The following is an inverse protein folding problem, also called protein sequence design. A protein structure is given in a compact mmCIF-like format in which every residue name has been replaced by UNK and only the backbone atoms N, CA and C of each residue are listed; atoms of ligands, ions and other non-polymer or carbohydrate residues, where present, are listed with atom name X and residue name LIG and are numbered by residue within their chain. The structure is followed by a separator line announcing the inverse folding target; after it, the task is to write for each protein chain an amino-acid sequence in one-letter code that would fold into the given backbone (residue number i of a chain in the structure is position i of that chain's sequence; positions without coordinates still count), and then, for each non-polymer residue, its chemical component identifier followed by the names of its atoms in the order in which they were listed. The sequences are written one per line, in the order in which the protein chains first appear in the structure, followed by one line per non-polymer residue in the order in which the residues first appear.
data_IF_988211891701
#
_entry.id   IF_988211891701
#
_cell.length_a   1.000
_cell.length_b   1.000
_cell.length_c   1.000
_cell.angle_alpha   90.00
_cell.angle_beta   90.00
_cell.angle_gamma   90.00
#
_symmetry.space_group_name_H-M   'P 1'
#
loop_
_entity.id
_entity.type
_entity.pdbx_description
1 polymer ?
#
# COMPACT_ATOMS: atom_id res chain seq x y z
N UNK A 1 -3.98 9.42 9.22
CA UNK A 1 -5.25 8.51 9.37
C UNK A 1 -6.47 10.00 8.98
N UNK A 2 -5.80 10.88 9.59
CA UNK A 2 -6.79 11.84 8.36
C UNK A 2 -6.95 12.01 7.61
N UNK A 3 -6.09 12.40 6.35
CA UNK A 3 -6.14 11.88 4.70
C UNK A 3 -6.76 10.51 4.40
N UNK A 4 -6.95 9.60 5.43
CA UNK A 4 -7.32 8.38 4.77
C UNK A 4 -8.88 8.26 5.07
N UNK A 5 -9.22 8.99 6.11
CA UNK A 5 -10.87 9.30 6.42
C UNK A 5 -11.58 10.62 5.99
N UNK A 6 -10.66 11.51 5.19
CA UNK A 6 -11.33 12.41 4.17
C UNK A 6 -11.27 12.08 3.26
N UNK A 7 -11.17 10.31 2.70
CA UNK A 7 -11.13 9.80 1.53
C UNK A 7 -12.04 8.54 1.62
N UNK A 8 -12.52 8.35 2.49
CA UNK A 8 -12.93 6.84 2.85
C UNK A 8 -12.39 5.80 2.93
N UNK A 9 -10.92 6.06 2.57
CA UNK A 9 -10.32 4.81 2.43
C UNK A 9 -9.99 3.81 4.06
N UNK A 10 -10.56 2.75 4.43
CA UNK A 10 -9.98 2.63 5.63
C UNK A 10 -8.31 2.33 5.78
N UNK A 11 -7.91 3.55 7.08
CA UNK A 11 -6.65 3.37 7.52
C UNK A 11 -6.12 1.85 7.98
N UNK A 12 -5.05 1.90 7.57
CA UNK A 12 -4.31 0.77 8.20
C UNK A 12 -2.86 0.99 8.01
N UNK A 13 -2.04 0.79 9.36
CA UNK A 13 -0.72 0.87 9.53
C UNK A 13 0.14 0.07 8.64
N UNK A 14 0.95 0.67 7.84
CA UNK A 14 2.08 0.34 7.00
C UNK A 14 3.01 -1.19 7.89
N UNK A 15 2.44 -2.28 7.12
CA UNK A 15 3.08 -3.71 7.85
C UNK A 15 4.46 -3.96 7.29
N UNK A 16 5.32 -3.93 7.67
CA UNK A 16 6.68 -4.36 6.88
C UNK A 16 6.79 -5.79 6.71
N UNK A 17 6.84 -6.07 5.47
CA UNK A 17 7.10 -7.68 5.53
C UNK A 17 7.54 -8.45 6.62
N UNK A 18 7.52 -9.60 6.81
CA UNK A 18 7.87 -11.08 7.58
C UNK A 18 8.59 -11.83 6.49
N UNK A 19 10.04 -12.00 6.52
CA UNK A 19 10.48 -12.57 5.44
C UNK A 19 10.10 -14.49 5.93
N UNK A 20 9.91 -14.88 7.14
CA UNK A 20 9.45 -16.13 7.38
C UNK A 20 7.76 -16.52 7.05
N UNK A 21 7.09 -15.35 7.05
CA UNK A 21 5.74 -15.59 6.65
C UNK A 21 5.86 -15.22 5.01
N UNK A 22 5.74 -16.46 4.23
CA UNK A 22 6.31 -15.66 2.45
C UNK A 22 4.93 -14.97 2.42
N UNK A 23 3.46 -15.59 2.66
CA UNK A 23 2.14 -14.48 2.50
C UNK A 23 1.69 -13.31 3.05
N UNK A 24 3.05 -12.59 3.94
CA UNK A 24 2.96 -11.53 4.20
C UNK A 24 3.41 -10.74 3.27
N UNK A 25 4.01 -10.43 2.18
CA UNK A 25 4.72 -9.84 0.96
C UNK A 25 3.00 -9.83 0.45
N UNK A 26 2.48 -10.81 0.35
CA UNK A 26 0.75 -10.40 -0.34
C UNK A 26 -0.24 -9.59 0.32
N UNK A 27 -0.25 -10.03 1.93
CA UNK A 27 -0.78 -9.20 2.89
C UNK A 27 -0.25 -7.95 2.54
N UNK A 28 0.57 -7.36 3.07
CA UNK A 28 0.95 -5.63 2.71
C UNK A 28 1.03 -5.48 1.09
N UNK A 29 1.23 -6.06 0.18
CA UNK A 29 0.68 -5.59 -0.86
C UNK A 29 -0.32 -5.08 -1.02
N UNK A 30 -1.77 -6.06 -0.42
CA UNK A 30 -3.23 -5.73 -0.60
C UNK A 30 -3.59 -4.52 0.20
N UNK A 31 -2.51 -4.22 1.34
CA UNK A 31 -3.10 -2.88 1.90
C UNK A 31 -2.46 -2.05 1.50
N UNK A 32 -0.80 -2.45 1.42
CA UNK A 32 -0.66 -1.04 0.22
C UNK A 32 -1.29 -0.63 -0.68
N UNK A 33 -1.97 -1.57 -1.98
CA UNK A 33 -2.37 -1.32 -3.14
C UNK A 33 -3.83 -0.85 -2.62
N UNK A 34 -4.53 -0.96 -1.36
CA UNK A 34 -6.12 -0.11 -1.06
C UNK A 34 -5.81 1.40 -0.57
N UNK A 35 -4.35 1.44 -0.14
CA UNK A 35 -4.08 2.77 0.82
C UNK A 35 -3.36 3.59 -0.06
N UNK A 36 -3.10 3.45 -1.90
CA UNK A 36 -2.22 4.15 -2.63
C UNK A 36 -2.69 5.58 -3.22
N UNK A 37 -3.97 5.52 -3.47
CA UNK A 37 -4.34 6.83 -3.43
C UNK A 37 -4.37 8.04 -2.38
N UNK A 38 -4.83 7.21 -1.26
CA UNK A 38 -4.07 8.14 0.39
C UNK A 38 -2.95 8.43 0.20
N UNK A 39 -1.79 7.92 0.14
CA UNK A 39 -0.74 8.19 -0.08
C UNK A 39 -0.08 9.31 -1.13
N UNK A 40 -1.02 9.05 -2.67
CA UNK A 40 -0.63 9.77 -3.68
C UNK A 40 -1.09 11.47 -3.09
N UNK A 41 -2.72 11.18 -2.53
CA UNK A 41 -2.87 12.88 -1.54
C UNK A 41 -2.11 13.12 -0.91
N UNK A 42 -1.55 12.14 0.40
CA UNK A 42 -0.28 12.93 1.36
C UNK A 42 0.36 13.20 0.95
N UNK A 43 1.15 13.03 -0.11
CA UNK A 43 2.38 13.11 -0.25
C UNK A 43 2.81 14.03 -1.39
N UNK A 44 1.21 14.16 -2.07
CA UNK A 44 1.33 15.92 -3.09
C UNK A 44 1.39 17.06 -2.10
N UNK A 45 1.56 17.12 -1.19
CA UNK A 45 1.54 18.29 -0.11
C UNK A 45 3.14 18.35 -0.04
N UNK A 46 4.38 17.49 -0.59
CA UNK A 46 5.80 17.43 -0.62
C UNK A 46 5.82 17.63 -1.87
N UNK A 47 5.07 17.61 -2.90
CA UNK A 47 5.78 18.00 -4.32
C UNK A 47 5.94 19.89 -4.53
N UNK A 48 7.28 19.92 -5.34
CA UNK A 48 7.49 21.55 -5.60
C UNK A 48 6.27 22.02 -6.01
N UNK A 49 6.28 23.25 -6.41
CA UNK A 49 5.73 23.99 -7.09
C UNK A 49 5.06 23.65 -8.88
N UNK A 50 6.36 23.19 -9.42
CA UNK A 50 6.17 22.91 -10.43
C UNK A 50 5.53 21.38 -10.76
N UNK A 51 5.94 20.46 -9.95
CA UNK A 51 5.22 19.31 -10.20
C UNK A 51 3.75 19.14 -9.49
N UNK A 52 3.39 19.97 -8.72
CA UNK A 52 1.94 19.82 -7.97
C UNK A 52 1.21 20.47 -9.44
N UNK A 53 1.77 21.40 -10.23
CA UNK A 53 0.82 21.77 -10.95
C UNK A 53 0.69 20.37 -12.49
N UNK A 54 1.82 19.85 -12.32
CA UNK A 54 2.07 18.65 -13.71
C UNK A 54 0.95 17.42 -13.27
N UNK A 55 0.94 17.60 -12.15
CA UNK A 55 -0.03 16.04 -11.27
C UNK A 55 -1.02 16.34 -10.63
N UNK A 56 -1.55 17.72 -10.98
CA UNK A 56 -2.68 18.26 -10.11
C UNK A 56 -4.13 17.59 -10.88
N UNK A 57 -4.10 17.43 -11.99
CA UNK A 57 -5.58 16.84 -13.29
C UNK A 57 -5.39 14.90 -12.40
N UNK A 58 -4.49 14.79 -11.96
CA UNK A 58 -4.47 13.15 -11.15
C UNK A 58 -5.11 13.09 -9.60
N UNK A 59 -4.50 14.65 -9.51
CA UNK A 59 -4.86 14.57 -7.96
C UNK A 59 -6.77 14.31 -7.87
N UNK A 60 -7.33 15.49 -8.94
CA UNK A 60 -8.20 15.87 -9.04
C UNK A 60 -9.48 14.89 -9.21
N UNK A 61 -8.57 13.56 -10.43
CA UNK A 61 -9.05 12.23 -10.68
C UNK A 61 -9.19 11.49 -9.30
N UNK A 62 -8.04 11.63 -8.42
CA UNK A 62 -8.31 10.98 -7.28
C UNK A 62 -9.60 11.42 -6.39
N UNK A 63 -9.36 12.63 -6.23
CA UNK A 63 -10.74 13.10 -5.41
C UNK A 63 -11.94 12.74 -5.98
N UNK A 64 -12.19 12.75 -7.15
CA UNK A 64 -13.89 12.66 -8.01
C UNK A 64 -13.98 10.84 -7.79
N UNK A 65 -13.06 10.12 -8.06
CA UNK A 65 -12.81 8.38 -7.51
C UNK A 65 -13.58 8.09 -6.37
N UNK A 66 -13.01 9.32 -5.30
CA UNK A 66 -13.33 8.83 -3.80
C UNK A 66 -14.25 9.33 -3.17
N UNK A 67 -15.25 10.20 -4.17
CA UNK A 67 -16.28 10.74 -3.65
C UNK A 67 -15.76 12.26 -2.72
N UNK A 68 -14.77 12.62 -2.87
CA UNK A 68 -13.66 14.17 -1.71
C UNK A 68 -14.66 15.43 -2.04
N UNK A 69 -15.53 15.85 -1.14
CA UNK A 69 -16.11 17.04 -1.49
C UNK A 69 -15.18 18.05 -1.36
N UNK A 70 -15.49 19.24 -1.78
CA UNK A 70 -15.04 21.08 -1.31
C UNK A 70 -14.27 20.55 0.06
N UNK A 71 -15.19 20.61 1.15
CA UNK A 71 -14.77 20.77 2.55
C UNK A 71 -13.50 20.22 3.11
N UNK A 72 -13.35 18.66 2.93
CA UNK A 72 -12.43 17.94 2.32
C UNK A 72 -11.20 17.93 1.69
N UNK A 73 -11.46 18.61 0.19
CA UNK A 73 -10.19 19.04 0.07
C UNK A 73 -9.46 20.16 0.56
N UNK A 74 -10.39 21.35 0.62
CA UNK A 74 -10.32 22.05 1.92
C UNK A 74 -8.76 21.80 3.30
N UNK A 75 -9.76 21.17 3.63
CA UNK A 75 -9.05 20.53 5.51
C UNK A 75 -7.54 19.71 4.66
N UNK A 76 -7.70 18.30 3.86
CA UNK A 76 -6.44 18.59 3.03
C UNK A 76 -5.57 19.40 2.74
N UNK A 77 -5.64 20.36 2.04
CA UNK A 77 -4.91 21.26 1.82
C UNK A 77 -4.71 22.25 3.11
N UNK A 78 -5.54 22.55 3.96
CA UNK A 78 -4.42 23.19 5.31
C UNK A 78 -3.47 21.98 5.96
N UNK A 79 -4.12 20.98 6.09
CA UNK A 79 -2.74 19.66 6.32
C UNK A 79 -1.77 19.69 5.58
N UNK A 80 -1.90 20.22 4.23
CA UNK A 80 -0.18 20.37 3.12
C UNK A 80 0.08 21.31 3.90
N UNK A 81 -0.22 22.39 4.15
CA UNK A 81 0.17 23.74 4.41
C UNK A 81 0.79 23.60 5.79
N UNK A 82 -0.34 22.88 7.06
CA UNK A 82 0.93 22.83 8.57
C UNK A 82 1.71 21.89 8.59
N UNK A 83 1.71 20.88 7.40
CA UNK A 83 2.99 19.75 7.07
C UNK A 83 3.98 20.81 6.92
N UNK A 84 3.94 21.77 5.95
CA UNK A 84 5.40 22.47 4.84
C UNK A 84 5.37 23.81 6.57
N UNK A 85 5.21 23.71 7.18
CA UNK A 85 5.49 24.66 8.53
C UNK A 85 6.46 23.93 9.69
N UNK A 86 5.92 22.73 9.84
CA UNK A 86 6.93 21.93 10.51
C UNK A 86 8.41 21.42 10.28
N UNK A 87 9.39 22.08 10.61
CA UNK A 87 11.21 21.79 10.53
C UNK A 87 11.02 20.50 10.11
N UNK A 88 11.92 20.21 9.28
CA UNK A 88 12.38 18.51 9.06
C UNK A 88 13.49 18.01 8.77
N UNK A 89 14.19 16.94 9.84
CA UNK A 89 15.40 16.44 9.70
C UNK A 89 15.99 16.03 8.75
N UNK A 90 16.81 16.19 7.78
CA UNK A 90 17.55 16.21 6.45
C UNK A 90 17.00 14.46 6.42
N UNK A 91 17.38 13.49 7.09
CA UNK A 91 17.15 12.04 7.17
C UNK A 91 15.12 12.07 6.62
N UNK A 92 14.05 12.80 7.21
CA UNK A 92 13.36 13.17 6.75
C UNK A 92 12.39 13.13 5.70
N UNK A 93 13.46 14.51 5.42
CA UNK A 93 13.11 14.95 3.76
C UNK A 93 13.73 13.88 2.86
N UNK A 94 14.84 13.22 2.70
CA UNK A 94 15.33 12.41 2.34
C UNK A 94 14.33 10.97 2.63
N UNK A 95 13.21 10.78 3.45
CA UNK A 95 12.52 9.15 3.29
C UNK A 95 11.05 9.94 2.79
N UNK A 96 11.30 11.29 2.98
CA UNK A 96 9.78 11.21 2.18
C UNK A 96 9.87 11.33 0.24
N UNK A 97 11.03 12.06 -0.17
CA UNK A 97 11.43 12.21 -1.23
C UNK A 97 11.24 10.98 -1.78
N UNK A 98 11.89 9.65 -1.24
CA UNK A 98 11.54 8.42 -1.48
C UNK A 98 10.87 8.05 -1.79
N UNK A 99 10.07 8.26 -1.03
CA UNK A 99 8.27 7.72 -0.96
C UNK A 99 7.51 8.66 -2.33
N UNK A 100 7.53 9.72 -2.70
CA UNK A 100 7.13 11.03 -3.47
C UNK A 100 7.61 10.51 -4.99
N UNK A 101 8.86 9.79 -5.12
CA UNK A 101 9.54 9.45 -6.24
C UNK A 101 8.95 8.17 -6.34
N UNK A 102 8.45 6.45 -5.16
CA UNK A 102 7.60 5.88 -5.79
C UNK A 102 6.20 5.90 -6.00
N UNK A 103 5.80 7.24 -5.36
CA UNK A 103 4.24 7.47 -5.39
C UNK A 103 3.89 8.07 -6.74
N UNK A 104 4.43 9.15 -6.86
CA UNK A 104 4.09 10.23 -8.23
C UNK A 104 4.99 9.50 -9.36
N UNK A 105 6.34 9.83 -9.35
CA UNK A 105 7.42 9.83 -10.38
C UNK A 105 7.42 8.39 -10.64
N UNK A 106 7.42 7.57 -10.35
CA UNK A 106 7.89 6.07 -10.78
C UNK A 106 6.28 5.58 -10.58
N UNK A 107 5.15 6.01 -10.79
CA UNK A 107 3.68 5.54 -10.16
C UNK A 107 3.71 4.31 -10.82
N UNK A 108 4.05 4.46 -12.26
CA UNK A 108 3.62 3.20 -13.32
C UNK A 108 4.44 2.22 -12.54
N UNK A 109 5.75 1.97 -12.49
CA UNK A 109 6.50 0.69 -12.19
C UNK A 109 5.98 0.60 -10.62
N UNK A 110 5.80 1.04 -9.98
CA UNK A 110 5.43 0.82 -8.30
C UNK A 110 3.88 0.44 -8.38
N UNK A 111 3.12 0.62 -9.42
CA UNK A 111 1.77 0.33 -10.16
C UNK A 111 1.79 -1.54 -10.39
N UNK A 112 2.93 -1.42 -11.48
CA UNK A 112 3.17 -2.80 -12.32
C UNK A 112 3.32 -4.16 -11.35
N UNK A 113 4.75 -3.25 -9.95
CA UNK A 113 4.90 -4.25 -9.17
C UNK A 113 4.21 -4.58 -7.94
N UNK A 114 3.70 -4.05 -7.76
CA UNK A 114 2.02 -4.23 -6.87
C UNK A 114 1.13 -5.22 -7.50
N UNK A 115 1.17 -5.15 -8.77
CA UNK A 115 -0.03 -5.80 -9.58
C UNK A 115 1.09 -7.31 -9.81
N UNK A 116 2.16 -7.33 -10.05
CA UNK A 116 2.54 -8.84 -10.31
C UNK A 116 2.44 -9.79 -8.70
N UNK A 117 3.12 -9.14 -7.78
CA UNK A 117 3.12 -9.22 -6.42
C UNK A 117 1.74 -10.26 -6.19
N UNK A 118 0.65 -9.19 -6.45
CA UNK A 118 -0.76 -9.61 -5.84
C UNK A 118 -1.68 -10.60 -7.09
N UNK A 119 -0.90 -10.79 -8.30
CA UNK A 119 -1.20 -11.56 -9.34
C UNK A 119 -0.80 -12.87 -9.34
N UNK A 120 0.55 -13.04 -9.29
CA UNK A 120 1.18 -14.24 -8.59
C UNK A 120 1.64 -15.07 -7.31
N UNK A 121 1.50 -14.46 -6.23
CA UNK A 121 1.40 -14.63 -4.91
C UNK A 121 0.30 -15.41 -4.25
N UNK A 122 -1.22 -15.09 -5.10
CA UNK A 122 -2.15 -16.26 -4.55
C UNK A 122 -2.24 -17.53 -5.54
N UNK A 123 -1.55 -17.77 -6.60
CA UNK A 123 -1.33 -18.46 -7.78
C UNK A 123 -0.37 -20.03 -6.66
N UNK A 124 0.85 -18.89 -6.64
CA UNK A 124 1.76 -19.73 -5.88
C UNK A 124 1.31 -20.39 -4.48
N UNK A 125 0.40 -19.74 -3.84
CA UNK A 125 -0.62 -20.38 -2.44
C UNK A 125 -1.24 -21.32 -2.51
N UNK A 126 -1.83 -21.30 -3.55
CA UNK A 126 -2.99 -22.49 -4.47
C UNK A 126 -1.87 -24.22 -4.40
N UNK A 127 -1.24 -23.56 -5.51
CA UNK A 127 -0.23 -24.37 -6.01
C UNK A 127 0.58 -25.36 -4.79
N UNK A 128 0.94 -24.11 -3.94
CA UNK A 128 1.98 -24.85 -2.59
C UNK A 128 0.53 -25.42 -1.53
N UNK A 129 -0.11 -24.64 -1.64
CA UNK A 129 -1.66 -25.57 -0.77
C UNK A 129 -2.30 -27.51 -1.73
N UNK A 130 -2.22 -27.10 -2.76
CA UNK A 130 -2.46 -28.94 -3.49
C UNK A 130 -1.16 -29.54 -3.15
N UNK A 131 0.02 -28.94 -2.60
CA UNK A 131 0.95 -30.07 -2.39
C UNK A 131 0.66 -30.65 -0.86
N UNK A 132 0.54 -29.51 -0.04
CA UNK A 132 0.51 -29.95 1.16
C UNK A 132 -1.03 -30.86 1.78
N UNK A 133 -1.78 -30.36 0.60
CA UNK A 133 -2.79 -31.29 0.76
C UNK A 133 -2.54 -32.34 0.39
N UNK A 134 -1.95 -33.17 -0.62
CA UNK A 134 -1.27 -34.30 -0.83
C UNK A 134 -0.68 -34.98 -0.17
N UNK A 135 0.13 -34.38 0.53
CA UNK A 135 1.22 -34.64 1.77
C UNK A 135 0.08 -35.53 2.72
N UNK A 136 -1.14 -34.76 3.28
CA UNK A 136 -1.92 -35.15 4.44
C UNK A 136 -2.71 -36.58 3.88
N UNK A 137 -2.74 -36.48 2.56
CA UNK A 137 -3.72 -37.89 2.19
C UNK A 137 -2.73 -39.01 1.67
N UNK A 138 -1.53 -39.17 1.66
CA UNK A 138 -0.43 -40.14 1.76
C UNK A 138 0.13 -40.50 2.93
N UNK A 139 -0.28 -39.92 3.96
CA UNK A 139 0.20 -40.33 5.42
C UNK A 139 -0.85 -41.48 5.39
N UNK A 140 0.11 -42.55 5.64
CA UNK A 140 -0.84 -43.96 6.08
C UNK A 140 -0.89 -43.86 7.33
N UNK A 141 -2.36 -44.39 7.57
CA UNK A 141 -3.34 -44.51 9.01
C UNK A 141 -2.32 -45.64 9.59
N UNK A 142 -1.45 -45.53 9.69
CA UNK A 142 -0.32 -46.97 10.15
C UNK A 142 0.48 -46.36 11.21
N UNK A 143 0.17 -45.31 12.44
CA UNK A 143 0.62 -45.01 13.43
C UNK A 143 -0.26 -44.84 14.55
N UNK A 144 -1.33 -45.17 14.91
CA UNK A 144 -2.13 -45.63 16.35
C UNK A 144 -3.05 -47.16 16.09
N UNK A 145 -2.08 -48.15 15.70
CA UNK A 145 -2.29 -49.56 16.34
C UNK A 145 -0.98 -50.06 15.76
N UNK A 146 -0.23 -49.26 17.71
CA UNK A 146 0.41 -50.29 17.82
C UNK A 146 0.52 -49.86 19.47
N UNK A 147 -0.11 -50.28 20.30
CA UNK A 147 -0.20 -50.29 21.81
C UNK A 147 -0.08 -51.77 22.13
N UNK A 148 0.94 -52.08 22.75
CA UNK A 148 0.98 -52.99 23.84
C UNK A 148 2.67 -52.52 24.09
#
# INVERSE_FOLDING_TARGET
MEVCELMGIPGTNPQRFTAHRWLSAYDVGISTRRMLPAYKVLYFGFLNHADQNLYMDILEEIYRDHGVGERAKARIQFFHQDLRKKGMTQVGKDRKERVVKKVWFESLKTNLHLSVYLGVLPILKEYVMVFQAKHLHTTPKKLVEMEF
#
